data_IF_294530724856
#
_entry.id   IF_294530724856
#
_cell.length_a   1.000
_cell.length_b   1.000
_cell.length_c   1.000
_cell.angle_alpha   90.00
_cell.angle_beta   90.00
_cell.angle_gamma   90.00
#
_symmetry.space_group_name_H-M   'P 1'
#
loop_
_entity.id
_entity.type
_entity.pdbx_description
1 polymer ?
#
# COMPACT_ATOMS: atom_id res chain seq x y z
N UNK A 1 2.69 37.56 75.11
CA UNK A 1 3.43 38.51 74.98
C UNK A 1 4.38 37.02 75.52
N UNK A 2 5.10 36.15 74.53
CA UNK A 2 6.46 36.13 74.31
C UNK A 2 7.76 35.58 73.45
N UNK A 3 8.19 36.23 72.83
CA UNK A 3 9.06 35.79 71.74
C UNK A 3 10.21 35.06 72.75
N UNK A 4 10.37 33.37 72.19
CA UNK A 4 11.63 32.95 72.20
C UNK A 4 12.38 32.08 70.59
N UNK A 5 13.37 32.62 70.19
CA UNK A 5 13.67 31.94 69.21
C UNK A 5 14.80 31.00 69.56
N UNK A 6 14.33 30.06 68.70
CA UNK A 6 15.11 28.63 68.58
C UNK A 6 15.76 28.35 67.17
N UNK A 7 16.60 29.13 66.41
CA UNK A 7 18.17 28.57 65.67
C UNK A 7 18.32 27.19 66.58
N UNK A 8 17.81 26.34 65.93
CA UNK A 8 18.25 24.56 65.36
C UNK A 8 17.20 24.04 65.11
N UNK A 9 17.63 23.14 64.64
CA UNK A 9 16.32 21.80 63.79
C UNK A 9 15.44 22.80 62.58
N UNK A 10 16.58 22.48 61.22
CA UNK A 10 15.86 22.31 60.05
C UNK A 10 17.31 22.11 58.70
N UNK A 11 18.39 22.26 59.10
CA UNK A 11 19.23 22.28 58.03
C UNK A 11 19.56 20.70 57.70
N UNK A 12 18.92 19.86 58.00
CA UNK A 12 19.63 18.48 57.23
C UNK A 12 18.22 17.87 56.29
N UNK A 13 16.95 18.73 55.85
CA UNK A 13 16.06 17.97 55.60
C UNK A 13 15.61 18.30 54.08
N UNK A 14 16.47 19.46 53.71
CA UNK A 14 17.07 19.95 52.02
C UNK A 14 17.79 19.76 50.94
N UNK A 15 19.01 18.53 50.87
CA UNK A 15 19.76 18.59 49.98
C UNK A 15 19.19 17.09 48.98
N UNK A 16 18.35 16.74 49.83
CA UNK A 16 17.62 15.11 48.97
C UNK A 16 16.94 15.52 47.82
N UNK A 17 16.21 16.51 48.08
CA UNK A 17 15.60 16.85 46.53
C UNK A 17 15.28 17.47 45.23
N UNK A 18 16.74 17.86 45.13
CA UNK A 18 17.60 18.90 44.22
C UNK A 18 18.84 18.32 43.73
N UNK A 19 18.98 17.05 43.97
CA UNK A 19 19.93 15.74 43.07
C UNK A 19 18.97 15.64 42.16
N UNK A 20 17.87 15.10 42.34
CA UNK A 20 16.72 14.52 41.90
C UNK A 20 16.27 15.43 40.18
N UNK A 21 16.09 16.61 40.04
CA UNK A 21 16.18 17.18 38.96
C UNK A 21 17.06 17.67 38.32
N UNK A 22 17.91 17.67 38.39
CA UNK A 22 19.04 17.59 37.70
C UNK A 22 19.64 16.82 36.67
N UNK A 23 19.19 14.80 36.74
CA UNK A 23 19.09 14.29 36.49
C UNK A 23 17.88 13.79 35.07
N UNK A 24 17.09 14.77 35.34
CA UNK A 24 15.68 15.02 34.50
C UNK A 24 16.02 15.76 33.68
N UNK A 25 16.78 16.88 33.46
CA UNK A 25 16.96 17.88 32.81
C UNK A 25 18.13 17.22 31.14
N UNK A 26 19.19 16.34 31.56
CA UNK A 26 19.79 15.77 30.53
C UNK A 26 19.26 14.05 29.52
N UNK A 27 17.63 14.88 29.91
CA UNK A 27 17.53 13.44 28.96
C UNK A 27 16.48 13.95 28.01
N UNK A 28 16.53 15.36 27.53
CA UNK A 28 15.65 16.03 26.84
C UNK A 28 15.78 16.24 25.65
N UNK A 29 17.63 16.42 25.63
CA UNK A 29 18.06 16.78 24.08
C UNK A 29 18.73 15.13 23.29
N UNK A 30 17.48 14.39 23.39
CA UNK A 30 17.79 13.33 22.74
C UNK A 30 16.67 12.92 21.94
N UNK A 31 16.25 13.55 20.46
CA UNK A 31 15.10 13.02 19.81
C UNK A 31 14.61 13.87 19.04
N UNK A 32 15.90 14.26 18.41
CA UNK A 32 15.49 14.70 16.76
C UNK A 32 16.73 14.38 15.89
N UNK A 33 16.30 12.83 15.82
CA UNK A 33 16.70 12.54 14.23
C UNK A 33 16.04 13.22 13.50
N UNK A 34 16.28 14.45 13.24
CA UNK A 34 16.17 14.91 11.56
C UNK A 34 16.44 13.55 10.56
N UNK A 35 15.56 12.78 10.22
CA UNK A 35 15.32 12.47 9.06
C UNK A 35 16.16 13.26 7.86
N UNK A 36 17.20 12.81 7.93
CA UNK A 36 18.02 13.54 6.58
C UNK A 36 17.37 12.72 5.35
N UNK A 37 16.85 13.42 4.31
CA UNK A 37 16.39 13.25 3.15
C UNK A 37 17.54 12.35 2.45
N UNK A 38 16.76 10.68 2.79
CA UNK A 38 18.71 9.57 2.07
C UNK A 38 18.50 10.02 0.90
N UNK A 39 19.76 10.43 0.37
CA UNK A 39 20.11 10.76 -1.08
C UNK A 39 19.09 10.30 -1.74
N UNK A 40 18.42 10.21 -3.02
CA UNK A 40 17.72 9.82 -3.93
C UNK A 40 19.04 8.48 -4.40
N UNK A 41 20.26 8.72 -4.56
CA UNK A 41 21.46 7.97 -4.84
C UNK A 41 21.70 6.65 -4.02
N UNK A 42 21.47 6.83 -2.99
CA UNK A 42 21.97 5.63 -1.81
C UNK A 42 20.38 4.48 -2.20
N UNK A 43 19.22 5.16 -2.35
CA UNK A 43 17.94 4.60 -2.15
C UNK A 43 17.98 3.31 -3.46
N UNK A 44 18.06 3.88 -4.72
CA UNK A 44 18.55 2.85 -5.76
C UNK A 44 19.59 2.21 -5.53
N UNK A 45 20.77 2.51 -4.84
CA UNK A 45 21.59 1.47 -4.63
C UNK A 45 21.06 0.88 -3.67
N UNK A 46 20.30 1.13 -3.26
CA UNK A 46 19.70 -0.14 -1.95
C UNK A 46 18.89 -1.11 -2.79
N UNK A 47 17.78 -0.67 -3.68
CA UNK A 47 16.84 -1.37 -4.79
C UNK A 47 17.62 -2.30 -5.42
N UNK A 48 18.82 -1.97 -6.12
CA UNK A 48 19.61 -2.64 -7.12
C UNK A 48 20.36 -3.83 -6.17
N UNK A 49 20.97 -3.07 -5.13
CA UNK A 49 21.66 -4.79 -4.12
C UNK A 49 20.33 -5.87 -3.73
N UNK A 50 19.01 -5.50 -3.52
CA UNK A 50 17.94 -5.89 -3.59
C UNK A 50 17.63 -7.12 -4.74
N UNK A 51 17.61 -6.20 -5.62
CA UNK A 51 17.19 -6.54 -7.36
C UNK A 51 18.33 -7.81 -7.73
N UNK A 52 19.55 -7.80 -7.34
CA UNK A 52 20.52 -8.95 -7.12
C UNK A 52 20.50 -9.82 -6.54
N UNK A 53 20.17 -9.82 -4.92
CA UNK A 53 19.67 -10.73 -4.00
C UNK A 53 18.82 -11.84 -4.54
N UNK A 54 17.64 -11.09 -5.23
CA UNK A 54 16.74 -11.92 -5.89
C UNK A 54 16.66 -12.73 -7.33
N UNK A 55 17.87 -12.36 -7.38
CA UNK A 55 18.70 -12.81 -8.82
C UNK A 55 19.34 -14.07 -8.45
N UNK A 56 20.01 -14.05 -7.27
CA UNK A 56 20.74 -15.12 -6.86
C UNK A 56 19.59 -15.83 -6.17
N UNK A 57 18.50 -15.60 -5.59
CA UNK A 57 17.76 -16.59 -4.97
C UNK A 57 16.90 -17.09 -5.93
N UNK A 58 17.03 -16.93 -7.17
CA UNK A 58 15.60 -17.87 -8.30
C UNK A 58 16.79 -18.33 -9.40
N UNK A 59 18.35 -18.54 -9.06
CA UNK A 59 19.54 -18.66 -9.54
C UNK A 59 18.71 -20.40 -10.54
N UNK A 60 17.97 -21.11 -9.70
CA UNK A 60 17.27 -22.17 -10.10
C UNK A 60 16.00 -22.24 -11.17
N UNK A 61 15.51 -21.33 -11.19
CA UNK A 61 14.65 -21.48 -12.11
C UNK A 61 14.56 -20.33 -13.14
N UNK A 62 15.70 -19.49 -13.33
CA UNK A 62 15.48 -18.32 -14.42
C UNK A 62 17.27 -17.83 -14.82
N UNK A 63 17.14 -17.72 -16.00
CA UNK A 63 18.13 -16.88 -16.56
C UNK A 63 18.87 -16.06 -15.94
N UNK A 64 20.42 -16.36 -14.96
CA UNK A 64 20.62 -15.47 -13.77
C UNK A 64 21.42 -14.34 -14.75
N UNK A 65 21.88 -14.72 -16.22
CA UNK A 65 22.40 -13.52 -16.44
C UNK A 65 21.54 -12.54 -17.08
N UNK A 66 20.57 -12.82 -17.54
CA UNK A 66 19.34 -12.40 -18.37
C UNK A 66 18.88 -11.20 -17.18
N UNK A 67 18.44 -12.27 -15.65
CA UNK A 67 17.98 -11.31 -14.75
C UNK A 67 18.72 -10.08 -14.06
N UNK A 68 20.34 -10.43 -13.90
CA UNK A 68 21.43 -9.42 -13.19
C UNK A 68 21.40 -8.25 -14.43
N UNK A 69 21.13 -8.63 -15.70
CA UNK A 69 21.50 -7.71 -16.80
C UNK A 69 19.97 -6.65 -16.68
N UNK A 70 18.72 -7.32 -16.81
CA UNK A 70 17.80 -6.71 -16.30
C UNK A 70 17.69 -5.62 -15.14
N UNK A 71 18.04 -6.09 -13.82
CA UNK A 71 18.41 -5.01 -12.79
C UNK A 71 19.64 -4.14 -13.08
N UNK A 72 20.45 -4.35 -14.04
CA UNK A 72 21.21 -3.12 -14.34
C UNK A 72 20.63 -2.14 -15.11
N UNK A 73 19.53 -2.50 -15.80
CA UNK A 73 18.96 -1.89 -16.46
C UNK A 73 17.99 -0.80 -16.12
N UNK A 74 17.28 -0.93 -14.97
CA UNK A 74 16.63 -0.80 -13.64
C UNK A 74 17.03 0.31 -13.13
N UNK A 75 18.27 0.24 -13.22
CA UNK A 75 18.88 0.62 -12.18
C UNK A 75 19.73 2.63 -13.28
N UNK A 76 19.94 1.66 -14.32
CA UNK A 76 20.37 2.84 -15.00
C UNK A 76 19.25 3.93 -15.88
N UNK A 77 17.55 2.92 -16.24
CA UNK A 77 16.48 3.81 -16.18
C UNK A 77 16.04 4.93 -15.28
N UNK A 78 16.55 4.32 -13.55
CA UNK A 78 16.33 4.99 -12.32
C UNK A 78 16.86 6.20 -12.39
N UNK A 79 18.63 6.22 -12.69
CA UNK A 79 19.28 7.34 -12.74
C UNK A 79 19.04 8.36 -13.43
N UNK A 80 18.66 7.72 -14.78
CA UNK A 80 17.93 8.83 -15.91
C UNK A 80 16.11 9.41 -15.36
N UNK A 81 16.23 9.27 -14.41
CA UNK A 81 14.55 9.30 -13.60
C UNK A 81 13.38 9.26 -14.19
N UNK A 82 13.28 7.77 -15.14
CA UNK A 82 12.13 7.16 -16.40
C UNK A 82 11.12 6.20 -15.55
N UNK A 83 11.60 5.85 -14.19
CA UNK A 83 11.00 5.07 -13.07
C UNK A 83 9.82 6.09 -12.32
N UNK A 84 9.85 7.60 -12.69
CA UNK A 84 8.95 8.63 -11.28
C UNK A 84 7.65 8.06 -11.08
N UNK A 85 7.17 8.37 -10.17
CA UNK A 85 5.57 8.24 -9.73
C UNK A 85 4.77 9.12 -10.84
N UNK A 86 5.29 9.62 -11.82
CA UNK A 86 4.86 9.86 -13.22
C UNK A 86 4.30 8.20 -13.68
N UNK A 87 4.90 7.24 -13.36
CA UNK A 87 4.17 6.34 -14.03
C UNK A 87 3.16 5.30 -13.11
N UNK A 88 3.03 5.74 -11.88
CA UNK A 88 2.15 4.81 -11.02
C UNK A 88 0.46 5.73 -11.54
N UNK A 89 0.65 6.47 -11.93
CA UNK A 89 -0.85 7.72 -12.50
C UNK A 89 -0.86 7.02 -13.71
N UNK A 90 0.17 6.68 -14.79
CA UNK A 90 0.09 6.23 -16.07
C UNK A 90 -0.78 4.50 -15.53
N UNK A 91 0.03 3.88 -14.63
CA UNK A 91 -0.74 2.44 -14.66
C UNK A 91 -2.10 2.71 -14.50
N UNK A 92 -2.17 3.66 -13.55
CA UNK A 92 -4.14 3.16 -13.04
C UNK A 92 -4.74 4.16 -14.83
N UNK A 93 -4.33 4.76 -15.09
CA UNK A 93 -4.56 5.37 -16.37
C UNK A 93 -5.17 4.32 -17.69
N UNK A 94 -3.93 3.60 -17.69
CA UNK A 94 -3.48 2.61 -18.55
C UNK A 94 -4.61 1.44 -18.45
N UNK A 95 -4.75 0.89 -16.95
CA UNK A 95 -5.51 0.08 -16.52
C UNK A 95 -7.09 0.31 -17.34
N UNK A 96 -7.48 1.63 -16.67
CA UNK A 96 -8.76 1.89 -16.94
C UNK A 96 -8.93 2.10 -18.62
N UNK A 97 -8.00 2.42 -19.08
CA UNK A 97 -7.89 1.71 -20.63
C UNK A 97 -8.44 0.65 -21.69
N UNK A 98 -8.13 -0.04 -20.28
CA UNK A 98 -8.89 -1.89 -21.16
C UNK A 98 -10.09 -1.78 -21.41
N UNK A 99 -10.88 -0.85 -20.15
CA UNK A 99 -12.15 -0.97 -19.87
C UNK A 99 -13.15 -0.27 -21.35
N UNK A 100 -12.38 0.54 -21.80
CA UNK A 100 -12.71 1.68 -23.14
C UNK A 100 -13.41 0.44 -24.16
N UNK A 101 -13.51 -0.67 -24.52
CA UNK A 101 -14.00 -1.54 -25.75
C UNK A 101 -15.31 -1.96 -24.72
N UNK A 102 -15.76 -1.65 -23.88
CA UNK A 102 -17.30 -1.81 -22.79
C UNK A 102 -18.26 -0.76 -23.40
N UNK A 103 -19.00 -0.94 -22.70
CA UNK A 103 -20.46 0.39 -22.85
C UNK A 103 -21.14 -0.10 -21.45
N UNK A 104 -21.79 1.05 -20.89
CA UNK A 104 -23.09 1.14 -20.35
C UNK A 104 -22.58 0.17 -18.58
N UNK A 105 -23.43 -0.73 -17.95
CA UNK A 105 -22.94 -1.32 -16.79
C UNK A 105 -21.96 -2.47 -17.01
N UNK A 106 -21.47 -2.75 -18.15
CA UNK A 106 -19.94 -3.73 -18.45
C UNK A 106 -18.80 -2.83 -18.26
N UNK A 107 -18.89 -2.01 -18.50
CA UNK A 107 -17.91 -0.81 -18.60
C UNK A 107 -17.65 -0.46 -16.90
N UNK A 108 -18.65 -0.08 -16.61
CA UNK A 108 -18.80 -0.38 -14.95
C UNK A 108 -17.93 -1.16 -14.09
N UNK A 109 -18.60 -2.40 -14.31
CA UNK A 109 -18.56 -3.09 -14.16
C UNK A 109 -16.37 -3.71 -14.03
N UNK A 110 -16.35 -3.46 -15.02
CA UNK A 110 -14.89 -3.62 -15.71
C UNK A 110 -13.81 -2.99 -14.68
N UNK A 111 -14.56 -1.67 -14.83
CA UNK A 111 -13.57 -0.16 -13.90
C UNK A 111 -13.97 -0.57 -12.71
N UNK A 112 -14.60 -1.23 -11.94
CA UNK A 112 -14.80 -1.58 -10.58
C UNK A 112 -13.46 -2.82 -10.15
N UNK A 113 -13.51 -3.77 -11.28
CA UNK A 113 -12.91 -4.57 -10.93
C UNK A 113 -11.66 -4.37 -11.19
N UNK A 114 -10.78 -3.63 -11.89
CA UNK A 114 -9.72 -3.05 -12.15
C UNK A 114 -9.53 -2.22 -11.12
N UNK A 115 -10.22 -1.76 -10.29
CA UNK A 115 -10.23 -0.99 -8.94
C UNK A 115 -9.51 -1.97 -7.86
N UNK A 116 -10.25 -2.78 -7.92
CA UNK A 116 -10.12 -3.53 -6.46
C UNK A 116 -11.70 -3.71 -5.94
N UNK A 117 -12.59 -3.14 -6.36
CA UNK A 117 -13.46 -2.88 -5.19
C UNK A 117 -14.01 -3.90 -5.05
N UNK A 118 -13.85 -5.45 -5.14
CA UNK A 118 -14.01 -6.67 -4.93
C UNK A 118 -13.06 -7.31 -4.22
N UNK A 119 -13.25 -9.02 -5.06
CA UNK A 119 -12.00 -9.78 -4.23
C UNK A 119 -10.69 -10.03 -5.21
N UNK A 120 -9.95 -10.06 -4.59
CA UNK A 120 -8.66 -10.78 -5.31
C UNK A 120 -8.47 -11.83 -5.32
N UNK A 121 -7.76 -13.20 -6.57
CA UNK A 121 -7.63 -14.22 -5.46
C UNK A 121 -6.65 -14.90 -6.61
N UNK A 122 -5.28 -15.79 -6.66
CA UNK A 122 -4.31 -16.16 -7.15
C UNK A 122 -3.02 -15.39 -6.74
N UNK A 123 -2.33 -15.32 -7.36
CA UNK A 123 -0.70 -14.63 -7.62
C UNK A 123 0.24 -14.86 -9.37
N UNK A 124 0.59 -13.61 -9.20
CA UNK A 124 1.56 -13.71 -10.30
C UNK A 124 2.02 -15.05 -10.65
N UNK A 125 2.46 -16.11 -9.60
CA UNK A 125 3.87 -16.83 -9.42
C UNK A 125 2.82 -18.59 -9.82
N UNK A 126 1.85 -17.93 -9.80
CA UNK A 126 0.57 -19.40 -9.69
C UNK A 126 0.15 -18.70 -11.00
N UNK A 127 0.17 -18.34 -11.71
CA UNK A 127 0.05 -17.87 -13.19
C UNK A 127 -1.24 -16.61 -13.37
N UNK A 128 -1.62 -16.08 -12.53
CA UNK A 128 -2.35 -14.87 -12.64
C UNK A 128 -3.41 -14.51 -11.44
N UNK A 129 -4.31 -13.29 -11.42
CA UNK A 129 -4.93 -12.91 -10.27
C UNK A 129 -6.42 -11.99 -10.80
N UNK A 130 -7.04 -13.05 -10.41
CA UNK A 130 -8.58 -13.15 -10.73
C UNK A 130 -9.14 -12.23 -9.77
N UNK A 131 -9.84 -10.95 -10.46
CA UNK A 131 -10.62 -9.91 -9.74
C UNK A 131 -12.36 -10.16 -10.20
N UNK A 132 -12.84 -9.60 -8.96
CA UNK A 132 -14.23 -10.21 -9.16
C UNK A 132 -14.84 -9.05 -8.16
N UNK A 133 -16.13 -8.37 -8.58
CA UNK A 133 -16.95 -7.37 -8.04
C UNK A 133 -18.30 -8.26 -8.32
N UNK A 134 -19.15 -8.49 -7.08
CA UNK A 134 -20.51 -8.96 -7.34
C UNK A 134 -21.31 -7.82 -6.96
N UNK A 135 -22.32 -7.54 -7.85
CA UNK A 135 -23.15 -6.82 -7.71
C UNK A 135 -24.95 -7.23 -7.84
N UNK A 136 -25.73 -6.17 -6.67
CA UNK A 136 -27.18 -7.14 -6.82
C UNK A 136 -27.80 -6.72 -7.38
N UNK A 137 -28.43 -7.22 -8.60
CA UNK A 137 -29.33 -6.90 -9.64
C UNK A 137 -30.24 -6.84 -9.35
N UNK A 138 -31.10 -5.68 -9.56
CA UNK A 138 -32.70 -5.37 -9.09
C UNK A 138 -33.49 -6.78 -9.31
N UNK A 139 -34.92 -6.68 -8.59
CA UNK A 139 -36.17 -7.86 -9.13
C UNK A 139 -36.62 -6.80 -10.39
N UNK A 140 -36.44 -7.93 -11.26
CA UNK A 140 -37.41 -7.85 -12.33
C UNK A 140 -39.09 -7.57 -11.29
N UNK A 141 -39.83 -6.89 -12.10
CA UNK A 141 -41.13 -6.94 -11.38
C UNK A 141 -41.95 -8.22 -12.01
N UNK A 142 -42.10 -9.23 -10.83
CA UNK A 142 -42.87 -10.32 -11.79
C UNK A 142 -43.65 -10.05 -12.60
N UNK A 143 -42.83 -10.39 -13.54
CA UNK A 143 -43.65 -10.83 -15.05
C UNK A 143 -45.47 -11.90 -14.64
N UNK A 144 -46.08 -11.17 -14.49
CA UNK A 144 -47.30 -12.53 -14.61
C UNK A 144 -47.58 -13.67 -15.22
N UNK A 145 -47.39 -14.91 -14.86
CA UNK A 145 -47.15 -15.67 -15.96
C UNK A 145 -47.91 -15.89 -16.71
N UNK A 146 -46.70 -15.66 -18.11
CA UNK A 146 -47.35 -16.24 -19.54
C UNK A 146 -48.46 -17.17 -19.67
N UNK A 147 -49.83 -17.05 -19.69
CA UNK A 147 -51.17 -17.80 -20.47
C UNK A 147 -50.86 -18.25 -21.03
N UNK A 148 -50.14 -19.90 -21.29
CA UNK A 148 -49.88 -20.72 -21.83
C UNK A 148 -51.30 -20.85 -22.68
N UNK A 149 -51.81 -19.99 -23.63
CA UNK A 149 -53.17 -20.53 -24.38
C UNK A 149 -52.85 -21.64 -25.48
N UNK A 150 -53.37 -22.65 -25.39
CA UNK A 150 -53.56 -23.65 -26.23
C UNK A 150 -53.90 -23.35 -27.33
N UNK A 151 -52.75 -23.70 -28.38
CA UNK A 151 -52.88 -23.54 -29.80
C UNK A 151 -54.19 -24.70 -29.87
N UNK A 152 -55.63 -24.24 -30.93
CA UNK A 152 -56.29 -25.27 -30.94
C UNK A 152 -55.80 -24.90 -32.58
N UNK A 153 -55.72 -26.34 -33.26
CA UNK A 153 -55.60 -26.35 -34.85
C UNK A 153 -57.05 -26.12 -35.62
N UNK A 154 -57.10 -25.48 -36.64
CA UNK A 154 -57.90 -25.06 -37.01
C UNK A 154 -58.63 -26.31 -38.00
N UNK A 155 -59.60 -26.33 -37.66
CA UNK A 155 -60.62 -27.67 -38.05
C UNK A 155 -61.07 -27.74 -39.52
N UNK A 156 -60.37 -28.63 -40.58
CA UNK A 156 -60.96 -28.92 -41.81
C UNK A 156 -62.34 -29.23 -42.55
#
# INVERSE_FOLDING_TARGET
MNRMNITAFSTVFRPALLAAQALLCASFCLHAQAQTPEQPQNELMVRYQQDLAECEAQQATQDLAACRLEARNALADAKRNLLSETTANLFEKNQLKRCRVFKGEDREACEARVRNEGSSTGSVQSGGILREVTRPVPAEPATAPALIVPRVPPAK
#
